data_IF_374497542969
#
_entry.id   IF_374497542969
#
_cell.length_a   1.000
_cell.length_b   1.000
_cell.length_c   1.000
_cell.angle_alpha   90.00
_cell.angle_beta   90.00
_cell.angle_gamma   90.00
#
_symmetry.space_group_name_H-M   'P 1'
#
loop_
_entity.id
_entity.type
_entity.pdbx_description
1 polymer ?
#
# COMPACT_ATOMS: atom_id res chain seq x y z
N UNK A 1 25.45 -12.45 -3.24
CA UNK A 1 25.53 -11.25 -2.65
C UNK A 1 24.49 -11.58 -1.65
N UNK A 2 23.75 -11.91 -1.79
CA UNK A 2 22.12 -11.68 -0.82
C UNK A 2 22.53 -12.85 0.39
N UNK A 3 23.32 -13.73 0.44
CA UNK A 3 23.66 -14.90 1.30
C UNK A 3 24.63 -14.25 2.04
N UNK A 4 25.43 -13.27 1.63
CA UNK A 4 26.11 -12.90 2.60
C UNK A 4 26.24 -11.73 3.44
N UNK A 5 24.74 -11.26 3.49
CA UNK A 5 23.99 -10.30 4.05
C UNK A 5 24.12 -11.07 5.79
N UNK A 6 23.99 -9.69 6.82
CA UNK A 6 23.81 -10.52 8.07
C UNK A 6 21.87 -10.39 7.95
N UNK A 7 21.61 -11.37 8.44
CA UNK A 7 20.33 -11.29 9.04
C UNK A 7 19.11 -10.56 9.05
N UNK A 8 19.90 -9.06 9.44
CA UNK A 8 18.96 -7.91 9.34
C UNK A 8 18.98 -7.32 7.67
N UNK A 9 20.34 -7.85 7.46
CA UNK A 9 20.45 -7.00 5.78
C UNK A 9 19.39 -7.71 4.89
N UNK A 10 19.56 -9.14 4.87
CA UNK A 10 18.66 -9.94 4.37
C UNK A 10 17.04 -9.51 4.69
N UNK A 11 16.40 -9.23 5.92
CA UNK A 11 15.26 -8.78 6.14
C UNK A 11 15.08 -7.20 5.17
N UNK A 12 15.80 -6.35 4.93
CA UNK A 12 16.03 -5.28 3.72
C UNK A 12 15.61 -5.39 2.70
N UNK A 13 16.40 -6.18 2.00
CA UNK A 13 16.36 -6.90 0.85
C UNK A 13 15.05 -7.36 0.68
N UNK A 14 14.24 -8.18 1.62
CA UNK A 14 12.58 -8.71 1.68
C UNK A 14 11.99 -7.33 1.74
N UNK A 15 12.52 -6.52 2.35
CA UNK A 15 11.01 -5.43 2.71
C UNK A 15 10.93 -4.53 1.38
N UNK A 16 12.29 -4.57 1.04
CA UNK A 16 12.18 -3.68 -0.80
C UNK A 16 11.74 -4.49 -1.72
N UNK A 17 11.66 -5.65 -2.11
CA UNK A 17 10.86 -6.47 -3.01
C UNK A 17 9.57 -6.52 -2.41
N UNK A 18 9.03 -6.60 -1.10
CA UNK A 18 7.73 -6.50 -0.93
C UNK A 18 7.25 -4.83 -1.25
N UNK A 19 7.90 -4.04 -1.25
CA UNK A 19 7.73 -2.65 -1.63
C UNK A 19 7.27 -2.62 -3.27
N UNK A 20 8.32 -3.04 -3.89
CA UNK A 20 8.13 -3.15 -5.26
C UNK A 20 6.58 -3.65 -5.30
N UNK A 21 6.32 -4.68 -4.65
CA UNK A 21 5.25 -5.74 -5.51
C UNK A 21 3.69 -4.59 -4.69
N UNK A 22 3.98 -4.23 -3.43
CA UNK A 22 2.94 -2.99 -3.21
C UNK A 22 2.24 -1.83 -3.86
N UNK A 23 3.66 -1.54 -4.27
CA UNK A 23 3.57 -0.15 -5.12
C UNK A 23 3.01 -0.22 -6.53
N UNK A 24 3.66 -2.07 -6.79
CA UNK A 24 2.77 -2.47 -8.43
C UNK A 24 1.36 -2.12 -8.17
N UNK A 25 0.74 -2.35 -7.18
CA UNK A 25 -0.75 -2.74 -6.90
C UNK A 25 -1.10 -1.22 -6.56
N UNK A 26 -0.23 -0.39 -5.03
CA UNK A 26 -1.31 0.72 -5.47
C UNK A 26 -0.97 1.80 -6.12
N UNK A 27 -0.59 2.05 -6.57
CA UNK A 27 0.07 3.38 -8.00
C UNK A 27 -1.11 3.14 -8.98
N UNK A 28 -1.45 2.34 -9.37
CA UNK A 28 -2.47 1.94 -10.68
C UNK A 28 -4.07 2.14 -9.75
N UNK A 29 -4.26 1.66 -8.41
CA UNK A 29 -5.39 2.23 -7.72
C UNK A 29 -5.57 3.61 -7.23
N UNK A 30 -4.40 3.99 -6.97
CA UNK A 30 -4.25 5.77 -6.59
C UNK A 30 -4.45 6.30 -8.03
N UNK A 31 -4.10 6.20 -9.08
CA UNK A 31 -4.64 6.72 -10.26
C UNK A 31 -5.49 6.50 -10.79
N UNK A 32 -6.11 5.49 -10.81
CA UNK A 32 -7.71 5.23 -11.04
C UNK A 32 -9.05 6.24 -9.85
N UNK A 33 -8.34 6.04 -8.65
CA UNK A 33 -9.02 7.01 -7.72
C UNK A 33 -8.80 8.46 -8.56
N UNK A 34 -7.49 8.88 -8.72
CA UNK A 34 -7.28 9.97 -8.94
C UNK A 34 -8.20 10.62 -10.52
N UNK A 35 -7.97 9.95 -11.36
CA UNK A 35 -9.05 9.87 -12.79
C UNK A 35 -10.67 9.74 -12.42
N UNK A 36 -10.72 9.55 -11.43
CA UNK A 36 -12.72 9.39 -11.02
C UNK A 36 -12.60 10.53 -10.60
N UNK A 37 -12.22 11.33 -9.69
CA UNK A 37 -11.78 12.27 -8.72
C UNK A 37 -12.16 13.67 -10.00
N UNK A 38 -10.99 13.73 -11.19
CA UNK A 38 -10.90 14.60 -12.25
C UNK A 38 -11.90 14.64 -13.04
N UNK A 39 -12.75 13.34 -13.32
CA UNK A 39 -14.37 13.46 -14.25
C UNK A 39 -15.42 13.87 -13.70
N UNK A 40 -15.82 13.40 -11.84
CA UNK A 40 -16.91 13.35 -11.23
C UNK A 40 -17.08 13.94 -10.37
N UNK A 41 -15.21 14.32 -9.89
CA UNK A 41 -15.54 15.11 -8.32
C UNK A 41 -15.31 14.28 -7.16
N UNK A 42 -14.91 14.84 -5.88
CA UNK A 42 -14.63 13.92 -5.23
C UNK A 42 -15.07 12.80 -4.49
N UNK A 43 -14.45 11.64 -4.19
CA UNK A 43 -14.46 10.37 -4.19
C UNK A 43 -15.00 10.23 -2.78
N UNK A 44 -16.27 9.50 -2.56
CA UNK A 44 -17.24 9.34 -0.62
C UNK A 44 -16.36 8.29 -0.34
N UNK A 45 -16.79 7.83 0.70
CA UNK A 45 -16.54 6.76 1.68
C UNK A 45 -15.44 7.01 2.20
N UNK A 46 -14.16 5.49 1.90
CA UNK A 46 -13.28 5.61 3.12
C UNK A 46 -11.69 5.75 1.32
N UNK A 47 -12.03 6.36 0.39
CA UNK A 47 -10.93 6.95 -0.92
C UNK A 47 -9.75 7.18 -0.12
N UNK A 48 -10.17 8.77 0.55
CA UNK A 48 -8.93 9.54 0.88
C UNK A 48 -8.41 9.07 2.07
N UNK A 49 -9.13 8.67 2.82
CA UNK A 49 -8.30 8.11 4.36
C UNK A 49 -7.60 6.75 3.80
N UNK A 50 -8.00 5.81 2.86
CA UNK A 50 -7.58 4.68 2.31
C UNK A 50 -5.89 5.47 1.79
N UNK A 51 -6.07 6.34 0.42
CA UNK A 51 -5.09 7.51 -0.16
C UNK A 51 -3.35 7.63 0.69
N UNK A 52 -4.15 8.20 2.25
CA UNK A 52 -3.15 8.56 3.11
C UNK A 52 -2.76 7.83 4.44
N UNK A 53 -3.79 6.39 4.51
CA UNK A 53 -2.84 5.52 5.24
C UNK A 53 -2.11 4.51 5.04
N UNK A 54 -2.33 4.34 3.62
CA UNK A 54 -1.98 3.27 2.91
C UNK A 54 0.06 3.40 2.96
N UNK A 55 0.32 4.62 2.44
CA UNK A 55 1.93 5.11 2.99
C UNK A 55 2.88 5.40 4.16
N UNK A 56 1.59 5.64 5.40
CA UNK A 56 2.25 5.65 6.76
C UNK A 56 2.22 4.38 6.67
N UNK A 57 1.57 3.42 6.41
CA UNK A 57 1.49 1.78 7.34
C UNK A 57 2.91 1.20 6.18
N UNK A 58 2.78 1.83 5.04
CA UNK A 58 4.46 1.07 4.44
C UNK A 58 5.83 1.82 4.99
N UNK A 59 5.73 3.03 5.89
CA UNK A 59 6.26 3.69 6.38
C UNK A 59 6.85 3.16 7.84
N UNK A 60 5.86 2.69 8.20
CA UNK A 60 6.00 1.65 9.70
C UNK A 60 6.22 0.11 9.31
N UNK A 61 5.56 -0.36 8.39
CA UNK A 61 6.24 -1.51 8.18
C UNK A 61 7.59 -1.93 7.58
N UNK A 62 8.78 -1.30 6.98
CA UNK A 62 9.86 -1.04 6.84
C UNK A 62 10.83 -1.50 7.95
N UNK A 63 10.82 -0.21 9.44
CA UNK A 63 11.64 -0.74 10.37
C UNK A 63 11.01 -1.80 11.26
N UNK A 64 9.54 -2.02 11.32
CA UNK A 64 9.01 -3.34 11.62
C UNK A 64 9.69 -4.21 11.19
N UNK A 65 9.52 -4.68 9.65
CA UNK A 65 10.27 -5.68 8.95
C UNK A 65 12.05 -6.06 9.28
N UNK A 66 12.44 -4.64 9.16
CA UNK A 66 13.65 -4.60 9.26
C UNK A 66 14.48 -5.05 11.38
N UNK A 67 13.44 -5.10 11.91
CA UNK A 67 13.97 -5.06 13.09
C UNK A 67 13.35 -6.20 13.76
N UNK A 68 12.62 -6.98 12.90
CA UNK A 68 11.75 -8.75 12.87
C UNK A 68 10.86 -8.57 14.37
N UNK A 69 9.86 -7.62 14.15
CA UNK A 69 9.04 -7.55 14.46
C UNK A 69 7.59 -7.99 13.88
N UNK A 70 6.94 -9.32 14.01
CA UNK A 70 6.11 -10.26 13.06
C UNK A 70 4.70 -9.33 13.04
N UNK A 71 4.30 -9.71 14.34
CA UNK A 71 2.73 -9.21 14.07
C UNK A 71 2.50 -7.62 13.88
N UNK A 72 3.37 -6.69 13.83
CA UNK A 72 3.26 -5.53 13.54
C UNK A 72 3.34 -5.27 12.08
N UNK A 73 4.43 -6.18 11.03
CA UNK A 73 4.80 -6.16 10.19
C UNK A 73 3.22 -6.59 9.40
N UNK A 74 2.98 -7.82 9.47
CA UNK A 74 1.76 -8.33 9.29
C UNK A 74 0.22 -7.08 9.29
N UNK A 75 0.27 -6.80 10.26
CA UNK A 75 -0.87 -5.65 10.52
C UNK A 75 -0.63 -4.48 9.59
N UNK A 76 0.94 -4.46 8.83
CA UNK A 76 0.85 -3.06 8.43
C UNK A 76 0.84 -3.39 6.31
N UNK A 77 1.17 -4.99 6.77
CA UNK A 77 0.83 -4.87 5.40
C UNK A 77 -0.38 -5.45 4.56
N UNK A 78 -1.44 -6.25 5.64
CA UNK A 78 -2.92 -6.47 5.84
C UNK A 78 -3.50 -4.93 5.88
N UNK A 79 -2.93 -3.93 6.43
CA UNK A 79 -3.79 -2.76 6.47
C UNK A 79 -3.29 -1.98 4.92
N UNK A 80 -1.69 -1.93 4.58
CA UNK A 80 -1.91 -1.89 3.35
C UNK A 80 -2.56 -1.98 2.23
N UNK A 81 -2.64 -3.20 2.25
CA UNK A 81 -3.47 -4.06 1.36
C UNK A 81 -4.95 -3.91 0.86
N UNK A 82 -5.50 -3.66 2.49
CA UNK A 82 -6.53 -3.40 2.28
C UNK A 82 -7.05 -2.07 2.32
N UNK A 83 -6.01 -0.55 2.03
CA UNK A 83 -6.09 0.36 1.99
C UNK A 83 -6.05 0.58 0.05
N UNK A 84 -5.42 -0.45 -0.37
CA UNK A 84 -5.62 -0.60 -1.67
C UNK A 84 -6.63 -1.26 -2.43
N UNK A 85 -7.20 -2.30 -1.99
CA UNK A 85 -9.15 -2.72 -2.26
C UNK A 85 -9.43 -1.28 -2.15
N UNK A 86 -9.45 -0.60 -0.79
CA UNK A 86 -10.68 0.18 -0.44
C UNK A 86 -10.52 1.32 -2.34
N UNK A 87 -9.07 1.74 -2.38
CA UNK A 87 -9.45 2.82 -3.73
C UNK A 87 -9.58 2.36 -5.03
N UNK A 88 -9.45 0.87 -5.37
CA UNK A 88 -9.75 0.08 -6.74
C UNK A 88 -11.65 -0.04 -6.67
N UNK A 89 -12.02 -0.04 -5.49
CA UNK A 89 -13.94 -0.43 -4.99
C UNK A 89 -14.13 0.77 -5.49
N UNK A 90 -13.30 1.74 -4.55
CA UNK A 90 -14.45 3.45 -4.52
C UNK A 90 -13.94 3.57 -5.90
N UNK A 91 -12.79 3.74 -7.12
CA UNK A 91 -12.59 4.20 -8.01
C UNK A 91 -13.37 3.42 -9.06
N UNK A 92 -13.39 2.13 -8.93
CA UNK A 92 -14.57 1.52 -10.09
C UNK A 92 -15.72 2.24 -10.22
N UNK A 93 -16.63 2.15 -8.63
CA UNK A 93 -17.71 2.50 -8.16
C UNK A 93 -17.89 3.60 -9.02
N UNK A 94 -17.62 4.68 -8.63
CA UNK A 94 -17.67 6.14 -8.99
C UNK A 94 -17.59 6.27 -10.57
N UNK A 95 -16.63 5.31 -11.37
CA UNK A 95 -16.60 5.28 -12.55
C UNK A 95 -18.21 4.61 -13.08
N UNK A 96 -18.27 3.57 -12.79
CA UNK A 96 -19.38 2.90 -13.07
C UNK A 96 -20.95 3.62 -13.41
N UNK A 97 -20.89 3.80 -12.14
CA UNK A 97 -22.13 4.82 -11.63
C UNK A 97 -22.08 6.76 -12.05
N UNK A 98 -20.71 6.98 -12.97
CA UNK A 98 -21.41 8.13 -13.56
C UNK A 98 -21.75 8.27 -15.40
#
# INVERSE_FOLDING_TARGET
>A
MFDRLPSWGKRASWAHQNSFEAFGLHAPAALLALIAVLQIGELQGLAIPAALVQPMLRLIYLPAYVANVPPLRGLCWAGALLCTGILYIEGVRALLVA
#
